data_IF_499294613799
#
_entry.id   IF_499294613799
#
_cell.length_a   1.000
_cell.length_b   1.000
_cell.length_c   1.000
_cell.angle_alpha   90.00
_cell.angle_beta   90.00
_cell.angle_gamma   90.00
#
_symmetry.space_group_name_H-M   'P 1'
#
loop_
_entity.id
_entity.type
_entity.pdbx_description
1 polymer ?
#
# COMPACT_ATOMS: atom_id res chain seq x y z
N UNK A 1 4.57 -3.93 -52.12
CA UNK A 1 5.09 -2.65 -50.65
C UNK A 1 6.62 -3.65 -50.23
N UNK A 2 7.75 -3.37 -50.26
CA UNK A 2 8.43 -3.67 -49.16
C UNK A 2 8.50 -3.57 -47.84
N UNK A 3 8.29 -4.56 -46.83
CA UNK A 3 8.41 -4.01 -45.58
C UNK A 3 9.82 -4.26 -44.96
N UNK A 4 10.09 -3.26 -44.39
CA UNK A 4 11.55 -3.39 -43.12
C UNK A 4 11.25 -3.34 -42.02
N UNK A 5 12.13 -4.43 -41.37
CA UNK A 5 11.78 -5.02 -39.83
C UNK A 5 13.45 -4.95 -39.07
N UNK A 6 12.96 -4.06 -38.19
CA UNK A 6 14.59 -3.88 -37.57
C UNK A 6 14.49 -4.94 -36.24
N UNK A 7 15.56 -5.69 -36.37
CA UNK A 7 15.63 -7.03 -34.92
C UNK A 7 17.08 -7.05 -34.69
N UNK A 8 17.03 -6.54 -33.69
CA UNK A 8 18.60 -6.43 -33.07
C UNK A 8 20.01 -5.72 -33.49
N UNK A 9 19.50 -4.53 -34.21
CA UNK A 9 20.23 -3.66 -35.02
C UNK A 9 20.24 -4.09 -36.37
N UNK A 10 19.59 -5.22 -37.04
CA UNK A 10 20.18 -5.69 -38.41
C UNK A 10 18.88 -5.22 -39.13
N UNK A 11 18.83 -4.94 -40.24
CA UNK A 11 17.44 -4.79 -40.74
C UNK A 11 17.46 -5.50 -42.08
N UNK A 12 16.04 -6.18 -41.71
CA UNK A 12 15.40 -7.11 -42.75
C UNK A 12 14.04 -6.83 -43.78
N UNK A 13 14.27 -7.15 -44.51
CA UNK A 13 13.36 -6.69 -46.15
C UNK A 13 12.69 -8.02 -45.91
N UNK A 14 11.56 -7.71 -46.08
CA UNK A 14 10.59 -8.47 -46.46
C UNK A 14 9.26 -8.45 -47.60
N UNK A 15 8.99 -9.14 -48.51
CA UNK A 15 8.43 -9.26 -49.92
C UNK A 15 6.98 -8.39 -49.70
N UNK A 16 6.46 -9.25 -48.40
CA UNK A 16 5.03 -9.11 -47.82
C UNK A 16 5.01 -8.82 -46.88
N UNK A 17 3.37 -8.65 -46.16
CA UNK A 17 2.83 -9.05 -45.01
C UNK A 17 2.65 -10.46 -44.54
N UNK A 18 2.76 -11.05 -45.22
CA UNK A 18 2.83 -13.02 -44.95
C UNK A 18 4.34 -13.38 -44.45
N UNK A 19 5.24 -12.88 -45.09
CA UNK A 19 6.59 -13.51 -45.20
C UNK A 19 7.17 -12.81 -43.92
N UNK A 20 6.59 -11.31 -43.72
CA UNK A 20 7.17 -10.66 -42.17
C UNK A 20 6.65 -11.32 -41.06
N UNK A 21 4.98 -11.91 -40.96
CA UNK A 21 4.95 -12.23 -39.98
C UNK A 21 5.61 -14.14 -39.78
N UNK A 22 6.14 -14.94 -41.35
CA UNK A 22 6.69 -15.65 -40.61
C UNK A 22 7.86 -15.37 -40.17
N UNK A 23 8.94 -14.20 -40.38
CA UNK A 23 10.13 -13.90 -40.03
C UNK A 23 9.89 -13.54 -38.46
N UNK A 24 9.09 -12.91 -38.29
CA UNK A 24 9.02 -12.08 -36.59
C UNK A 24 8.36 -13.87 -36.31
N UNK A 25 7.59 -14.47 -36.53
CA UNK A 25 7.63 -15.76 -35.66
C UNK A 25 8.82 -16.52 -35.76
N UNK A 26 9.62 -17.08 -36.78
CA UNK A 26 10.87 -17.74 -36.58
C UNK A 26 11.78 -17.38 -35.57
N UNK A 27 12.17 -15.30 -35.71
CA UNK A 27 12.94 -15.38 -34.85
C UNK A 27 12.30 -15.08 -32.83
N UNK A 28 11.34 -15.08 -32.54
CA UNK A 28 10.60 -15.29 -31.68
C UNK A 28 10.63 -16.80 -31.26
N UNK A 29 10.63 -18.04 -32.09
CA UNK A 29 10.63 -19.64 -31.72
C UNK A 29 12.00 -20.06 -31.13
N UNK A 30 12.93 -19.31 -31.23
CA UNK A 30 14.71 -20.01 -31.23
C UNK A 30 14.99 -18.83 -29.97
N UNK A 31 14.03 -19.05 -28.88
CA UNK A 31 14.33 -18.27 -27.46
C UNK A 31 14.67 -19.65 -26.60
N UNK A 32 15.48 -20.00 -26.02
CA UNK A 32 15.52 -20.69 -25.32
C UNK A 32 15.47 -20.00 -24.52
N UNK A 33 14.55 -20.01 -23.02
CA UNK A 33 14.53 -19.14 -21.99
C UNK A 33 16.12 -19.29 -21.39
N UNK A 34 16.66 -18.12 -21.95
CA UNK A 34 18.28 -17.74 -21.04
C UNK A 34 17.52 -17.12 -19.88
N UNK A 35 17.47 -18.31 -18.43
CA UNK A 35 17.58 -17.68 -17.27
C UNK A 35 18.25 -16.34 -16.98
N UNK A 36 17.59 -15.58 -16.69
CA UNK A 36 18.14 -13.90 -16.21
C UNK A 36 19.85 -14.04 -15.81
N UNK A 37 20.70 -14.11 -16.33
CA UNK A 37 21.59 -13.86 -15.76
C UNK A 37 21.82 -12.37 -15.11
N UNK A 38 21.81 -13.08 -13.73
CA UNK A 38 22.08 -11.84 -12.50
C UNK A 38 23.69 -11.62 -13.54
N UNK A 39 23.55 -10.26 -13.23
CA UNK A 39 25.19 -9.88 -13.61
C UNK A 39 25.93 -9.99 -12.30
N UNK A 40 26.89 -10.57 -12.15
CA UNK A 40 27.86 -10.55 -11.10
C UNK A 40 28.06 -9.55 -10.41
N UNK A 41 27.31 -9.24 -8.98
CA UNK A 41 28.02 -8.51 -8.34
C UNK A 41 29.41 -7.97 -8.85
N UNK A 42 29.93 -6.59 -9.06
CA UNK A 42 31.00 -6.35 -8.78
C UNK A 42 31.40 -6.06 -7.73
N UNK A 43 32.01 -6.64 -6.33
CA UNK A 43 32.15 -6.33 -5.19
C UNK A 43 33.57 -5.01 -5.29
N UNK A 44 32.66 -4.41 -5.32
CA UNK A 44 32.77 -3.02 -4.89
C UNK A 44 32.93 -2.93 -3.06
N UNK A 45 34.38 -3.21 -2.91
CA UNK A 45 34.51 -3.01 -1.35
C UNK A 45 34.29 -1.43 -1.00
N UNK A 46 33.13 -1.20 -0.60
CA UNK A 46 32.56 0.07 0.09
C UNK A 46 33.77 -0.28 1.13
N UNK A 47 34.65 1.01 1.31
CA UNK A 47 35.60 1.25 2.04
C UNK A 47 34.63 1.28 3.49
N UNK A 48 35.24 0.48 4.62
CA UNK A 48 34.30 0.65 5.95
C UNK A 48 33.80 2.00 6.59
N UNK A 49 32.64 2.71 6.43
CA UNK A 49 32.70 3.79 6.93
C UNK A 49 32.72 3.60 8.53
N UNK A 50 33.73 4.12 8.79
CA UNK A 50 34.25 4.42 9.94
C UNK A 50 33.56 5.67 10.25
N UNK A 51 32.37 5.04 10.99
CA UNK A 51 31.51 6.07 11.77
C UNK A 51 31.12 5.38 13.27
N UNK A 52 32.26 5.18 13.97
CA UNK A 52 32.54 5.49 15.52
C UNK A 52 31.79 6.43 16.24
N UNK A 53 30.60 6.98 15.73
CA UNK A 53 29.99 7.69 15.91
C UNK A 53 28.79 6.67 17.58
N UNK A 54 29.06 6.32 18.52
CA UNK A 54 28.22 5.60 19.30
C UNK A 54 27.13 5.91 18.96
N UNK A 55 26.16 4.94 18.59
CA UNK A 55 24.71 5.27 18.55
C UNK A 55 24.25 5.51 19.95
N UNK A 56 24.17 6.55 20.81
CA UNK A 56 23.43 6.93 21.54
C UNK A 56 22.00 5.84 21.51
N UNK A 57 21.61 5.25 22.11
CA UNK A 57 20.60 4.61 22.17
C UNK A 57 19.31 5.70 23.40
N UNK A 58 19.09 6.51 22.10
CA UNK A 58 17.64 7.10 22.71
C UNK A 58 16.88 6.05 22.73
N UNK A 59 17.50 5.34 24.57
CA UNK A 59 16.23 4.65 25.00
C UNK A 59 15.33 5.48 24.84
N UNK A 60 14.21 5.22 23.93
CA UNK A 60 13.17 5.83 24.46
C UNK A 60 12.19 4.98 25.39
N UNK A 61 12.24 6.66 26.23
CA UNK A 61 11.41 6.15 26.93
C UNK A 61 10.28 5.27 27.34
N UNK A 62 10.50 3.90 27.32
CA UNK A 62 9.16 2.85 27.70
C UNK A 62 7.81 3.29 28.46
N UNK A 63 6.83 3.92 27.84
CA UNK A 63 6.06 4.10 27.95
C UNK A 63 5.39 3.41 29.43
N UNK A 64 5.37 4.26 30.44
CA UNK A 64 4.83 3.90 31.94
C UNK A 64 3.12 3.80 31.49
N UNK A 65 2.64 3.03 32.58
CA UNK A 65 1.47 2.77 32.21
C UNK A 65 0.40 3.60 32.45
N UNK A 66 0.80 4.97 33.01
CA UNK A 66 -0.21 6.24 32.37
C UNK A 66 -0.80 6.45 30.82
N UNK A 67 -0.55 5.37 30.30
CA UNK A 67 -1.03 5.80 28.87
C UNK A 67 -2.94 4.96 28.79
N UNK A 68 -2.89 4.81 30.05
CA UNK A 68 -4.76 4.53 30.10
C UNK A 68 -5.76 5.43 30.23
N UNK A 69 -4.84 6.97 30.06
CA UNK A 69 -5.77 8.19 29.74
C UNK A 69 -5.74 8.17 28.16
N UNK A 70 -5.16 7.47 27.12
CA UNK A 70 -5.08 7.80 25.69
C UNK A 70 -5.87 6.76 24.91
N UNK A 71 -7.45 6.37 25.93
CA UNK A 71 -8.04 5.37 25.19
C UNK A 71 -9.08 6.29 24.59
N UNK A 72 -10.22 7.01 25.68
CA UNK A 72 -11.64 7.90 25.14
C UNK A 72 -11.30 8.79 23.93
N UNK A 73 -10.11 9.19 23.61
CA UNK A 73 -10.25 10.18 22.80
C UNK A 73 -9.68 9.41 21.02
N UNK A 74 -9.08 7.71 21.29
CA UNK A 74 -8.86 6.97 20.10
C UNK A 74 -10.75 6.56 20.05
N UNK A 75 -10.86 6.01 20.72
CA UNK A 75 -12.15 5.12 20.57
C UNK A 75 -13.27 6.06 20.05
N UNK A 76 -13.28 7.65 20.40
CA UNK A 76 -14.30 8.44 19.68
C UNK A 76 -13.75 8.45 18.32
N UNK A 77 -12.46 8.96 18.25
CA UNK A 77 -12.29 8.70 17.12
C UNK A 77 -12.08 7.65 15.64
N UNK A 78 -11.96 6.47 16.56
CA UNK A 78 -12.14 5.11 15.72
C UNK A 78 -13.76 5.18 15.60
N UNK A 79 -14.77 5.34 16.64
CA UNK A 79 -15.75 5.49 15.91
C UNK A 79 -16.63 6.51 15.13
N UNK A 80 -15.98 7.37 15.29
CA UNK A 80 -15.77 8.41 14.12
C UNK A 80 -15.63 8.01 12.59
N UNK A 81 -14.46 7.49 12.69
CA UNK A 81 -13.78 6.98 11.48
C UNK A 81 -14.68 5.81 10.81
N UNK A 82 -15.29 5.06 11.47
CA UNK A 82 -16.11 4.16 10.96
C UNK A 82 -17.23 4.35 10.88
N UNK A 83 -17.74 5.04 11.41
CA UNK A 83 -19.12 5.93 11.37
C UNK A 83 -18.97 6.64 9.65
N UNK A 84 -18.51 6.91 9.29
CA UNK A 84 -18.02 7.85 8.30
C UNK A 84 -17.99 7.00 7.09
N UNK A 85 -16.99 5.91 7.16
CA UNK A 85 -16.83 4.77 6.43
C UNK A 85 -18.07 4.74 5.84
N UNK A 86 -19.15 3.98 7.41
CA UNK A 86 -20.45 3.74 6.90
C UNK A 86 -21.30 4.02 6.45
N UNK A 87 -21.29 5.52 6.47
CA UNK A 87 -22.61 6.71 6.39
C UNK A 87 -22.45 7.02 4.83
N UNK A 88 -20.61 6.53 4.24
CA UNK A 88 -20.47 7.01 2.73
C UNK A 88 -20.89 5.79 2.01
N UNK A 89 -21.24 4.39 2.38
CA UNK A 89 -21.98 3.46 1.74
C UNK A 89 -21.37 3.03 0.34
N UNK A 90 -21.75 2.86 -0.42
CA UNK A 90 -21.26 2.25 -1.61
C UNK A 90 -20.26 3.07 -2.29
N UNK A 91 -20.26 4.16 -2.08
CA UNK A 91 -19.95 5.35 -2.87
C UNK A 91 -18.01 5.34 -2.26
N UNK A 92 -17.96 5.18 -0.56
CA UNK A 92 -17.04 5.43 0.13
C UNK A 92 -16.58 6.95 0.07
N UNK A 93 -15.49 6.79 0.92
CA UNK A 93 -14.97 8.58 1.36
C UNK A 93 -13.56 8.28 0.72
N UNK A 94 -13.24 9.65 0.14
CA UNK A 94 -12.30 9.25 -0.47
C UNK A 94 -11.15 10.37 0.41
N UNK A 95 -9.47 10.64 0.15
CA UNK A 95 -8.46 10.86 1.18
C UNK A 95 -8.48 12.40 1.66
N UNK A 96 -9.60 13.43 1.19
CA UNK A 96 -9.73 15.05 1.51
C UNK A 96 -11.16 14.72 2.55
N UNK A 97 -11.88 14.23 2.26
CA UNK A 97 -13.21 13.81 3.13
C UNK A 97 -13.02 13.17 4.45
N UNK A 98 -11.57 11.96 4.23
CA UNK A 98 -11.28 11.41 5.68
C UNK A 98 -10.25 12.31 6.45
N UNK A 99 -9.35 13.07 5.55
CA UNK A 99 -8.69 14.07 6.07
C UNK A 99 -9.65 15.08 7.18
N UNK A 100 -10.38 15.65 7.34
CA UNK A 100 -11.64 16.19 8.04
C UNK A 100 -12.12 15.15 9.10
N UNK A 101 -12.94 14.29 8.27
CA UNK A 101 -12.98 13.63 9.72
C UNK A 101 -12.51 13.10 11.11
N UNK A 102 -11.16 13.16 10.32
CA UNK A 102 -9.83 12.48 11.33
C UNK A 102 -9.29 13.73 11.83
N UNK A 103 -10.05 14.68 11.63
CA UNK A 103 -9.12 16.50 11.68
C UNK A 103 -7.31 16.44 11.47
N UNK A 104 -7.25 16.25 10.36
CA UNK A 104 -5.73 15.94 10.22
C UNK A 104 -5.37 16.85 8.77
N UNK A 105 -4.85 17.46 8.73
CA UNK A 105 -4.22 18.69 7.55
C UNK A 105 -3.25 17.72 6.59
N UNK A 106 -2.73 16.43 6.22
CA UNK A 106 -2.11 16.15 5.64
C UNK A 106 -2.49 14.76 5.52
N UNK A 107 -1.71 13.94 4.46
CA UNK A 107 -2.06 12.51 4.18
C UNK A 107 -1.40 11.80 5.40
N UNK A 108 0.00 12.26 5.79
CA UNK A 108 0.67 11.36 6.63
C UNK A 108 -0.05 11.01 8.10
N UNK A 109 -1.04 12.52 8.47
CA UNK A 109 -1.31 11.95 9.71
C UNK A 109 -2.76 10.97 9.58
N UNK A 110 -3.36 10.85 8.50
CA UNK A 110 -4.10 9.90 8.40
C UNK A 110 -3.58 8.25 8.56
N UNK A 111 -2.63 8.07 7.81
CA UNK A 111 -1.94 7.09 8.11
C UNK A 111 -1.32 6.46 9.22
N UNK A 112 -1.29 7.76 10.21
CA UNK A 112 -1.04 7.61 11.69
C UNK A 112 -2.00 7.22 12.80
N UNK A 113 -3.28 7.97 12.13
CA UNK A 113 -4.65 7.81 13.12
C UNK A 113 -5.08 6.64 12.55
N UNK A 114 -4.92 6.09 11.00
CA UNK A 114 -5.67 4.82 10.62
C UNK A 114 -5.14 3.85 11.36
N UNK A 115 -3.53 3.84 11.96
CA UNK A 115 -2.52 2.70 12.03
C UNK A 115 -2.75 2.28 13.59
N UNK A 116 -3.79 3.72 14.55
CA UNK A 116 -3.99 3.54 15.58
C UNK A 116 -5.05 2.77 15.82
N UNK A 117 -6.15 3.12 14.99
CA UNK A 117 -7.42 2.67 14.72
C UNK A 117 -7.16 1.09 14.25
N UNK A 118 -6.46 0.64 13.56
CA UNK A 118 -6.36 -0.60 13.03
C UNK A 118 -5.91 -1.45 14.46
N UNK A 119 -4.22 -0.90 15.06
CA UNK A 119 -4.30 -1.67 16.35
C UNK A 119 -5.44 -1.92 17.65
N UNK A 120 -6.37 -0.87 17.66
CA UNK A 120 -7.48 -0.96 18.41
C UNK A 120 -8.54 -1.82 17.91
N UNK A 121 -8.61 -1.91 16.11
CA UNK A 121 -9.55 -3.55 15.88
C UNK A 121 -9.16 -4.59 15.95
N UNK A 122 -7.64 -4.70 15.80
CA UNK A 122 -6.96 -5.93 16.20
C UNK A 122 -6.82 -6.37 17.85
N UNK A 123 -7.13 -5.57 18.50
CA UNK A 123 -6.83 -5.31 20.29
C UNK A 123 -8.59 -6.21 20.48
N UNK A 124 -9.61 -5.89 19.60
CA UNK A 124 -10.97 -6.52 20.05
C UNK A 124 -11.23 -7.47 18.71
N UNK A 125 -10.42 -8.18 17.80
CA UNK A 125 -10.52 -9.52 17.40
C UNK A 125 -10.73 -8.97 16.00
N UNK A 126 -10.58 -7.75 15.72
CA UNK A 126 -11.41 -7.61 14.04
C UNK A 126 -10.11 -7.23 12.98
N UNK A 127 -10.35 -8.26 11.70
CA UNK A 127 -9.19 -7.44 11.05
C UNK A 127 -9.46 -6.07 9.85
N UNK A 128 -8.89 -5.69 9.62
CA UNK A 128 -8.75 -4.31 8.91
C UNK A 128 -10.09 -5.20 7.83
N UNK A 129 -9.21 -5.28 7.14
CA UNK A 129 -9.60 -6.28 5.80
C UNK A 129 -11.75 -6.56 5.91
N UNK A 130 -11.93 -7.20 6.85
CA UNK A 130 -13.35 -7.49 7.33
C UNK A 130 -13.81 -6.40 7.61
N UNK A 131 -13.66 -5.17 8.41
CA UNK A 131 -14.43 -3.88 8.82
C UNK A 131 -14.55 -3.16 7.56
N UNK A 132 -13.13 -2.85 6.65
CA UNK A 132 -13.38 -1.38 5.60
C UNK A 132 -12.51 -1.86 4.42
N UNK A 133 -12.10 -1.17 3.93
CA UNK A 133 -11.18 -1.51 2.23
C UNK A 133 -10.97 -0.21 1.93
N UNK A 134 -9.53 -0.45 1.72
CA UNK A 134 -8.68 1.00 1.80
C UNK A 134 -8.13 1.08 -0.07
N UNK A 135 -9.06 1.17 -1.27
CA UNK A 135 -8.73 0.81 -2.35
C UNK A 135 -8.18 2.10 -3.31
N UNK A 136 -7.06 1.58 -4.24
CA UNK A 136 -6.94 3.24 -5.21
C UNK A 136 -8.54 3.21 -5.81
N UNK A 137 -8.69 4.06 -6.60
CA UNK A 137 -9.72 4.26 -7.54
C UNK A 137 -8.72 4.36 -8.95
N UNK A 138 -9.49 4.64 -10.01
CA UNK A 138 -8.96 4.96 -11.24
C UNK A 138 -7.76 5.97 -11.52
N UNK A 139 -8.09 7.07 -11.13
CA UNK A 139 -7.59 8.42 -10.68
C UNK A 139 -6.33 8.24 -9.53
N UNK A 140 -6.32 6.94 -8.63
CA UNK A 140 -4.86 6.56 -8.31
C UNK A 140 -4.90 7.14 -6.47
N UNK A 141 -6.64 7.60 -6.00
CA UNK A 141 -6.35 8.60 -5.10
C UNK A 141 -7.05 7.08 -3.95
N UNK A 142 -7.24 7.13 -2.75
CA UNK A 142 -7.57 6.15 -1.81
C UNK A 142 -8.85 6.24 -1.25
N UNK A 143 -10.09 5.46 -1.43
CA UNK A 143 -10.99 5.29 -1.39
C UNK A 143 -11.23 4.58 -0.10
N UNK A 144 -12.03 4.50 0.64
CA UNK A 144 -12.39 4.13 1.98
C UNK A 144 -13.79 3.00 1.59
N UNK A 145 -13.77 2.12 1.55
CA UNK A 145 -15.16 1.47 1.22
C UNK A 145 -15.95 0.56 2.84
N UNK A 146 -16.91 0.54 3.34
CA UNK A 146 -17.43 -0.18 4.52
C UNK A 146 -17.18 -1.81 3.78
N UNK A 147 -17.20 -2.60 4.44
CA UNK A 147 -17.41 -4.14 4.67
C UNK A 147 -18.48 -4.67 5.47
N UNK A 148 -18.75 -5.87 5.40
CA UNK A 148 -20.02 -6.53 6.35
C UNK A 148 -20.10 -6.42 7.65
N UNK A 149 -18.86 -6.17 8.45
CA UNK A 149 -19.06 -6.34 9.68
C UNK A 149 -18.24 -4.76 10.26
N UNK A 150 -18.48 -3.46 8.99
CA UNK A 150 -18.39 -2.56 9.80
C UNK A 150 -18.89 -2.07 11.36
N UNK A 151 -20.64 -2.18 11.23
CA UNK A 151 -21.50 -2.05 11.99
C UNK A 151 -21.25 -2.93 13.62
N UNK A 152 -21.15 -4.34 13.24
CA UNK A 152 -19.95 -5.12 14.66
C UNK A 152 -19.04 -4.35 14.80
N UNK A 153 -17.93 -3.66 14.27
CA UNK A 153 -16.82 -3.20 14.64
C UNK A 153 -16.85 -2.16 15.14
N UNK A 154 -18.00 -0.91 14.83
CA UNK A 154 -18.75 0.01 15.95
C UNK A 154 -19.00 -0.26 16.96
N UNK A 155 -19.90 -1.46 17.16
CA UNK A 155 -20.59 -1.51 18.72
C UNK A 155 -19.69 -2.03 19.39
N UNK A 156 -18.34 -3.20 18.83
CA UNK A 156 -17.59 -3.66 19.63
C UNK A 156 -16.43 -2.45 20.24
N UNK A 157 -15.82 -1.24 19.48
CA UNK A 157 -15.38 -0.19 19.85
C UNK A 157 -16.40 0.50 21.16
N UNK A 158 -17.33 0.81 20.48
CA UNK A 158 -18.76 1.68 21.82
C UNK A 158 -18.68 0.34 23.22
N UNK A 159 -18.82 -0.67 23.02
CA UNK A 159 -18.43 -1.47 24.23
C UNK A 159 -17.26 -1.81 25.34
N UNK A 160 -16.07 -1.37 24.38
CA UNK A 160 -14.75 -1.61 24.64
C UNK A 160 -14.28 0.04 25.42
N UNK A 161 -14.66 0.80 25.09
CA UNK A 161 -14.73 2.33 25.61
C UNK A 161 -15.30 2.70 26.86
N UNK A 162 -16.39 1.09 27.20
CA UNK A 162 -17.10 1.77 29.10
C UNK A 162 -16.42 0.51 29.88
N UNK A 163 -15.28 0.03 29.25
CA UNK A 163 -14.39 -0.19 30.55
C UNK A 163 -13.34 0.25 30.98
#
# INVERSE_FOLDING_TARGET
MSIKIMFRGVELTADGVSEAAELARALTAEQPHQAPIHPQRQDYIIPPRTTSVPRRKLGRPRKTAEDNKFDDHNHKMAINFLSAIRDAGSHGIDSEKMATVLAVSHSKGIGSKTGRINKLLEKIGYKRSAVYRNDKNEDGERIWKASAQIQAAITAVEDDSIL
#
